data_IF_200929285276
#
_entry.id   IF_200929285276
#
_cell.length_a   1.000
_cell.length_b   1.000
_cell.length_c   1.000
_cell.angle_alpha   90.00
_cell.angle_beta   90.00
_cell.angle_gamma   90.00
#
_symmetry.space_group_name_H-M   'P 1'
#
loop_
_entity.id
_entity.type
_entity.pdbx_description
1 polymer ?
#
# COMPACT_ATOMS: atom_id res chain seq x y z
N UNK A 1 6.90 21.41 -14.81
CA UNK A 1 7.49 20.33 -15.27
C UNK A 1 8.85 19.46 -14.23
N UNK A 2 9.10 18.68 -13.55
CA UNK A 2 9.86 17.93 -12.52
C UNK A 2 11.22 18.44 -12.61
N UNK A 3 12.11 18.98 -11.53
CA UNK A 3 13.48 19.48 -12.09
C UNK A 3 14.12 17.97 -11.85
N UNK A 4 15.69 18.20 -12.04
CA UNK A 4 16.12 16.79 -11.78
C UNK A 4 16.32 16.61 -10.58
N UNK A 5 16.10 17.27 -9.72
CA UNK A 5 16.07 17.50 -8.14
C UNK A 5 15.00 16.77 -7.46
N UNK A 6 14.32 16.51 -8.29
CA UNK A 6 12.96 16.17 -7.78
C UNK A 6 12.63 14.86 -8.12
N UNK A 7 13.30 14.02 -9.29
CA UNK A 7 13.79 13.10 -9.85
C UNK A 7 14.61 12.55 -9.02
N UNK A 8 15.94 13.02 -8.32
CA UNK A 8 16.52 12.44 -7.86
C UNK A 8 16.28 12.41 -6.29
N UNK A 9 15.17 13.14 -5.96
CA UNK A 9 14.74 12.87 -4.75
C UNK A 9 13.48 12.15 -4.72
N UNK A 10 12.76 11.62 -5.55
CA UNK A 10 12.11 10.43 -5.46
C UNK A 10 12.32 9.22 -5.53
N UNK A 11 13.38 9.26 -6.27
CA UNK A 11 14.61 7.80 -6.53
C UNK A 11 14.92 7.26 -5.32
N UNK A 12 15.62 8.22 -4.79
CA UNK A 12 16.66 7.99 -3.77
C UNK A 12 15.86 8.03 -2.60
N UNK A 13 14.73 8.71 -2.25
CA UNK A 13 13.77 8.68 -0.78
C UNK A 13 13.03 7.33 -1.37
N UNK A 14 12.35 7.30 -2.49
CA UNK A 14 11.63 5.21 -2.85
C UNK A 14 12.52 4.29 -2.29
N UNK A 15 13.39 4.83 -2.75
CA UNK A 15 14.30 3.59 -2.66
C UNK A 15 14.83 3.53 -1.72
N UNK A 16 15.68 4.17 -1.01
CA UNK A 16 15.41 4.26 0.66
C UNK A 16 14.44 3.62 1.49
N UNK A 17 13.50 3.75 1.13
CA UNK A 17 12.08 3.35 2.06
C UNK A 17 11.95 2.14 2.17
N UNK A 18 11.99 1.15 0.74
CA UNK A 18 12.10 -0.19 0.22
C UNK A 18 13.15 -0.75 0.81
N UNK A 19 14.11 -0.04 0.71
CA UNK A 19 15.32 -0.81 1.44
C UNK A 19 15.52 -1.13 2.78
N UNK A 20 15.22 -0.10 3.36
CA UNK A 20 14.85 0.05 5.00
C UNK A 20 13.74 -0.79 5.72
N UNK A 21 12.57 -1.32 5.19
CA UNK A 21 11.76 -2.03 5.05
C UNK A 21 12.41 -3.31 4.83
N UNK A 22 12.92 -3.85 3.41
CA UNK A 22 13.47 -4.73 2.88
C UNK A 22 14.56 -5.21 4.09
N UNK A 23 15.29 -4.07 4.79
CA UNK A 23 15.98 -5.19 5.50
C UNK A 23 16.21 -5.41 7.10
N UNK A 24 14.60 -4.42 7.59
CA UNK A 24 13.94 -4.88 8.59
C UNK A 24 13.05 -6.65 8.07
N UNK A 25 12.53 -6.60 7.55
CA UNK A 25 11.84 -8.06 6.80
C UNK A 25 12.80 -9.16 6.75
N UNK A 26 14.22 -8.99 6.05
CA UNK A 26 15.34 -9.90 6.14
C UNK A 26 15.89 -9.89 7.79
N UNK A 27 16.19 -8.92 8.30
CA UNK A 27 16.52 -8.99 9.71
C UNK A 27 15.61 -10.01 10.93
N UNK A 28 14.38 -9.94 10.36
CA UNK A 28 13.17 -10.41 11.36
C UNK A 28 12.58 -11.68 10.90
N UNK A 29 13.36 -12.03 9.57
CA UNK A 29 12.60 -13.50 8.88
C UNK A 29 11.04 -13.49 8.17
N UNK A 30 10.42 -12.11 8.63
CA UNK A 30 8.20 -11.75 8.18
C UNK A 30 8.75 -11.16 7.17
N UNK A 31 7.53 -11.53 6.43
CA UNK A 31 7.38 -11.20 5.16
C UNK A 31 6.65 -10.31 4.38
N UNK A 32 7.34 -8.79 5.12
CA UNK A 32 6.93 -7.38 5.20
C UNK A 32 6.84 -6.71 4.29
N UNK A 33 7.86 -7.11 3.51
CA UNK A 33 7.74 -6.52 2.19
C UNK A 33 6.87 -7.16 1.32
N UNK A 34 5.42 -6.41 0.67
CA UNK A 34 4.46 -7.09 -0.44
C UNK A 34 4.62 -6.07 -1.30
N UNK A 35 3.79 -6.38 -2.11
CA UNK A 35 3.68 -5.34 -3.21
C UNK A 35 2.88 -3.73 -3.09
N UNK A 36 1.94 -3.95 -2.04
CA UNK A 36 1.70 -2.11 -2.07
C UNK A 36 2.21 -1.38 -1.72
N UNK A 37 3.61 -2.11 -0.72
CA UNK A 37 4.54 -0.80 -0.29
C UNK A 37 5.58 0.02 -0.89
N UNK A 38 5.33 -0.85 -2.29
CA UNK A 38 6.17 0.50 -2.97
C UNK A 38 5.54 1.35 -3.86
N UNK A 39 4.09 0.99 -4.06
CA UNK A 39 2.38 2.06 -4.13
C UNK A 39 2.70 3.73 -2.85
N UNK A 40 2.84 2.73 -1.99
CA UNK A 40 3.13 3.65 -1.25
C UNK A 40 3.60 4.24 -0.25
N UNK A 41 5.15 3.57 -0.43
CA UNK A 41 6.17 4.37 -0.72
C UNK A 41 6.81 5.57 -1.82
N UNK A 42 6.20 5.51 -2.95
CA UNK A 42 6.14 6.29 -3.84
C UNK A 42 5.08 7.46 -3.52
N UNK A 43 4.12 7.34 -2.93
CA UNK A 43 3.10 8.23 -3.03
C UNK A 43 3.76 9.14 -1.51
N UNK A 44 4.32 8.44 -0.43
CA UNK A 44 4.94 9.25 0.68
C UNK A 44 5.94 10.32 -0.08
N UNK A 45 6.76 9.51 -1.02
CA UNK A 45 8.23 10.65 -1.49
C UNK A 45 7.13 11.22 -2.49
N UNK A 46 6.73 10.94 -3.32
CA UNK A 46 6.89 11.86 -4.86
C UNK A 46 5.31 12.70 -4.57
N UNK A 47 4.35 12.28 -3.78
CA UNK A 47 2.66 12.75 -3.80
C UNK A 47 2.51 13.60 -2.49
N UNK A 48 3.95 14.07 -1.46
CA UNK A 48 3.81 14.49 -0.43
C UNK A 48 2.29 15.43 0.04
N UNK A 49 1.99 15.76 -0.79
CA UNK A 49 0.86 16.82 -0.91
C UNK A 49 -0.71 16.07 -0.82
N UNK A 50 -0.56 14.71 -1.09
CA UNK A 50 -1.56 13.84 -1.27
C UNK A 50 -2.68 13.87 -0.09
N UNK A 51 -3.78 13.50 -0.23
CA UNK A 51 -4.62 12.76 0.89
C UNK A 51 -4.21 11.52 1.03
N UNK A 52 -3.86 10.74 0.14
CA UNK A 52 -3.47 9.33 0.37
C UNK A 52 -2.33 8.87 0.76
N UNK A 53 -1.64 9.91 0.80
CA UNK A 53 -0.05 9.23 1.39
C UNK A 53 -0.35 10.30 3.25
N UNK A 54 -1.46 10.93 3.45
CA UNK A 54 -1.63 11.02 5.29
C UNK A 54 -0.95 9.76 5.85
N UNK A 55 -0.92 9.76 6.99
CA UNK A 55 -0.51 8.67 7.78
C UNK A 55 -2.34 7.96 7.87
N UNK A 56 -3.31 8.79 8.25
CA UNK A 56 -4.11 7.86 8.26
C UNK A 56 -5.07 7.16 7.15
N UNK A 57 -5.09 8.14 6.30
CA UNK A 57 -5.01 7.24 5.01
C UNK A 57 -4.36 6.42 4.33
N UNK A 58 -2.78 6.04 4.93
CA UNK A 58 -2.04 5.01 4.43
C UNK A 58 -2.54 3.63 5.42
N UNK A 59 -3.20 3.83 6.59
CA UNK A 59 -3.19 2.81 7.98
C UNK A 59 -4.55 2.56 7.48
N UNK A 60 -5.50 3.44 7.79
CA UNK A 60 -6.91 3.02 7.82
C UNK A 60 -6.84 2.18 6.19
N UNK A 61 -6.65 2.96 5.26
CA UNK A 61 -6.78 2.17 3.59
C UNK A 61 -6.55 0.76 3.73
N UNK A 62 -5.45 0.40 4.28
CA UNK A 62 -4.84 -0.70 4.38
C UNK A 62 -5.53 -1.41 4.82
N UNK A 63 -6.12 -1.13 6.55
CA UNK A 63 -6.83 -1.64 7.28
C UNK A 63 -8.17 -2.52 6.82
N UNK A 64 -8.60 -1.45 5.84
CA UNK A 64 -9.85 -1.73 4.91
C UNK A 64 -10.08 -2.65 4.05
N UNK A 65 -8.38 -2.54 3.36
CA UNK A 65 -8.47 -3.38 2.55
C UNK A 65 -7.82 -4.99 2.28
N UNK A 66 -7.01 -5.22 3.92
CA UNK A 66 -7.45 -6.05 4.63
C UNK A 66 -8.73 -6.72 5.11
N UNK A 67 -9.32 -6.16 5.43
CA UNK A 67 -10.90 -6.77 6.11
C UNK A 67 -11.44 -6.81 5.06
N UNK A 68 -11.78 -5.74 3.89
CA UNK A 68 -12.43 -6.40 2.55
C UNK A 68 -12.09 -7.47 1.91
N UNK A 69 -10.75 -7.90 1.80
CA UNK A 69 -10.53 -8.93 1.45
C UNK A 69 -10.70 -10.49 2.07
N UNK A 70 -10.29 -10.51 3.26
CA UNK A 70 -10.62 -11.62 3.86
C UNK A 70 -11.97 -11.73 4.11
N UNK A 71 -13.44 -10.96 4.11
CA UNK A 71 -14.37 -10.67 4.06
C UNK A 71 -14.89 -11.14 3.01
N UNK A 72 -14.43 -10.67 1.68
CA UNK A 72 -14.78 -11.55 0.29
C UNK A 72 -14.57 -12.78 0.21
N UNK A 73 -13.37 -13.04 0.87
CA UNK A 73 -12.75 -14.90 0.62
C UNK A 73 -13.70 -14.98 1.59
N UNK A 74 -14.19 -14.91 2.68
CA UNK A 74 -14.83 -15.75 3.57
C UNK A 74 -16.34 -16.20 3.23
N UNK A 75 -17.08 -15.01 2.63
CA UNK A 75 -18.40 -14.98 1.85
C UNK A 75 -18.68 -15.83 0.92
N UNK A 76 -17.70 -15.69 -0.02
CA UNK A 76 -17.27 -16.52 -1.53
C UNK A 76 -16.81 -18.09 -1.29
N UNK A 77 -16.41 -18.39 0.02
CA UNK A 77 -15.56 -19.70 0.23
C UNK A 77 -14.62 -19.75 -0.40
N UNK A 78 -14.23 -18.89 -0.35
CA UNK A 78 -12.80 -19.00 -1.50
C UNK A 78 -11.59 -19.59 -0.54
N UNK A 79 -11.52 -20.03 0.45
CA UNK A 79 -10.28 -20.51 1.55
C UNK A 79 -9.26 -21.09 0.99
N UNK A 80 -10.03 -22.35 0.18
CA UNK A 80 -9.53 -23.42 -0.03
C UNK A 80 -9.51 -23.29 -1.28
N UNK A 81 -10.02 -22.63 -2.67
CA UNK A 81 -9.15 -22.20 -4.12
C UNK A 81 -7.87 -21.69 -3.84
N UNK A 82 -7.56 -22.54 -5.69
CA UNK A 82 -6.02 -22.41 -5.46
C UNK A 82 -5.40 -20.81 -5.91
N UNK A 83 -3.94 -20.48 -4.72
CA UNK A 83 -3.54 -19.20 -5.04
C UNK A 83 -3.66 -19.13 -6.35
N UNK A 84 -3.96 -18.00 -7.16
CA UNK A 84 -3.15 -17.18 -8.36
C UNK A 84 -2.07 -17.04 -8.67
N UNK A 85 -1.52 -16.52 -7.49
CA UNK A 85 0.24 -16.41 -7.72
C UNK A 85 1.74 -17.51 -8.73
N UNK A 86 1.16 -18.75 -7.53
CA UNK A 86 1.98 -19.87 -8.45
C UNK A 86 1.27 -20.79 -9.18
N UNK A 87 -0.11 -20.61 -10.21
CA UNK A 87 -0.35 -21.24 -10.77
C UNK A 87 -0.65 -20.31 -12.17
N UNK A 88 -0.76 -19.55 -11.65
CA UNK A 88 -1.11 -18.29 -13.37
C UNK A 88 -2.94 -18.23 -13.45
N UNK A 89 -3.65 -19.21 -13.01
CA UNK A 89 -5.15 -19.18 -13.41
C UNK A 89 -5.70 -19.03 -12.00
N UNK A 90 -6.65 -18.09 -12.52
CA UNK A 90 -8.04 -17.81 -11.52
C UNK A 90 -9.03 -18.39 -11.42
N UNK A 91 -9.35 -18.88 -10.56
CA UNK A 91 -10.53 -19.83 -10.33
C UNK A 91 -11.99 -19.03 -10.25
N UNK A 92 -13.32 -19.51 -10.40
CA UNK A 92 -14.34 -18.69 -10.28
C UNK A 92 -14.65 -18.63 -9.12
N UNK A 93 -14.29 -18.96 -7.75
CA UNK A 93 -13.88 -18.45 -6.88
C UNK A 93 -13.34 -17.10 -6.77
N UNK A 94 -12.25 -17.48 -6.87
CA UNK A 94 -11.24 -16.14 -7.19
C UNK A 94 -11.56 -14.88 -7.70
N UNK A 95 -11.99 -15.14 -9.16
CA UNK A 95 -12.45 -13.90 -9.77
C UNK A 95 -13.58 -13.40 -9.27
N UNK A 96 -14.64 -13.64 -7.96
CA UNK A 96 -15.91 -13.22 -7.73
C UNK A 96 -15.57 -12.54 -6.32
N UNK A 97 -14.46 -13.14 -6.04
CA UNK A 97 -13.63 -12.97 -4.73
C UNK A 97 -12.68 -11.45 -4.64
N UNK A 98 -12.25 -11.20 -5.88
CA UNK A 98 -11.35 -10.27 -6.00
C UNK A 98 -12.35 -9.25 -6.01
N UNK A 99 -13.38 -9.05 -6.93
CA UNK A 99 -14.35 -8.45 -7.73
C UNK A 99 -15.34 -7.83 -6.18
N UNK A 100 -15.57 -9.36 -5.40
CA UNK A 100 -16.13 -8.40 -3.98
C UNK A 100 -15.68 -7.93 -3.15
N UNK A 101 -14.01 -7.89 -3.57
CA UNK A 101 -12.93 -7.52 -2.28
C UNK A 101 -12.94 -6.11 -2.57
N UNK A 102 -12.16 -5.92 -4.09
CA UNK A 102 -12.01 -4.73 -4.68
C UNK A 102 -13.00 -3.05 -4.32
N UNK A 103 -14.54 -3.77 -4.69
CA UNK A 103 -15.62 -3.09 -4.33
C UNK A 103 -15.69 -2.49 -3.01
N UNK A 104 -15.67 -3.60 -2.10
CA UNK A 104 -16.28 -3.38 -0.71
C UNK A 104 -14.79 -3.06 -0.07
N UNK A 105 -13.72 -2.53 -0.16
CA UNK A 105 -12.27 -1.72 -0.18
C UNK A 105 -12.58 0.05 -0.33
N UNK A 106 -13.09 0.08 -1.72
CA UNK A 106 -13.29 0.87 -2.43
C UNK A 106 -14.84 1.86 -1.53
N UNK A 107 -15.81 1.00 -1.01
CA UNK A 107 -16.49 1.45 -0.32
C UNK A 107 -16.51 1.86 1.19
N UNK A 108 -15.57 1.13 1.34
CA UNK A 108 -14.84 1.30 2.92
C UNK A 108 -14.54 2.16 2.97
N UNK A 109 -13.22 2.45 2.06
CA UNK A 109 -12.33 3.18 2.22
C UNK A 109 -12.92 5.28 1.44
N UNK A 110 -14.16 5.50 1.01
CA UNK A 110 -14.81 6.08 0.65
C UNK A 110 -15.24 6.94 1.83
N UNK A 111 -16.34 6.07 2.86
CA UNK A 111 -17.09 5.84 4.07
C UNK A 111 -16.22 6.32 4.90
N UNK A 112 -14.80 5.88 5.42
CA UNK A 112 -14.08 6.43 6.14
C UNK A 112 -13.36 7.35 5.46
N UNK A 113 -13.39 8.07 3.91
CA UNK A 113 -12.92 9.04 3.87
C UNK A 113 -11.03 8.56 4.09
N UNK A 114 -10.95 7.83 3.92
CA UNK A 114 -9.58 6.94 4.08
C UNK A 114 -8.71 6.49 2.79
N UNK A 115 -9.22 7.41 1.33
CA UNK A 115 -8.65 6.95 0.10
C UNK A 115 -7.01 6.94 0.07
N UNK A 116 -6.95 5.46 -0.30
CA UNK A 116 -5.54 5.20 -0.64
C UNK A 116 -5.50 3.93 -1.34
N UNK A 117 -5.16 4.25 -3.03
CA UNK A 117 -5.35 3.72 -4.00
C UNK A 117 -4.32 2.46 -4.01
N UNK A 118 -3.03 2.51 -3.35
CA UNK A 118 -2.44 1.20 -2.86
C UNK A 118 -2.49 0.46 -2.00
N UNK A 119 -3.81 0.38 -1.36
CA UNK A 119 -4.82 0.09 -0.41
C UNK A 119 -5.62 -1.44 -1.20
N UNK A 120 -6.02 -1.02 -2.26
CA UNK A 120 -6.34 -1.95 -3.56
C UNK A 120 -5.18 -2.82 -3.80
N UNK A 121 -3.97 -2.93 -3.48
CA UNK A 121 -2.99 -4.10 -3.87
C UNK A 121 -2.76 -4.88 -3.22
N UNK A 122 -3.14 -4.22 -1.56
CA UNK A 122 -3.39 -5.19 -0.41
C UNK A 122 -4.66 -6.65 -0.63
N UNK A 123 -5.66 -5.65 -0.78
CA UNK A 123 -6.97 -6.48 -1.24
C UNK A 123 -7.10 -7.53 -2.28
N UNK A 124 -6.33 -7.24 -3.16
CA UNK A 124 -5.72 -8.76 -4.67
C UNK A 124 -5.18 -9.38 -3.87
N UNK A 125 -4.53 -9.13 -2.76
CA UNK A 125 -2.69 -9.90 -2.41
C UNK A 125 -3.86 -10.99 -1.94
N UNK A 126 -4.81 -10.61 -0.92
CA UNK A 126 -5.60 -11.59 -0.17
C UNK A 126 -6.33 -11.70 -0.84
N UNK A 127 -7.42 -11.53 -1.45
CA UNK A 127 -8.30 -11.96 -2.11
C UNK A 127 -8.26 -13.26 -3.61
N UNK A 128 -6.75 -13.24 -3.69
CA UNK A 128 -6.27 -13.92 -4.70
C UNK A 128 -5.31 -15.22 -3.94
N UNK A 129 -5.43 -15.35 -3.16
CA UNK A 129 -4.86 -16.00 -2.00
C UNK A 129 -3.10 -16.15 -1.53
N UNK A 130 -2.52 -15.06 -1.83
CA UNK A 130 -1.45 -15.13 -1.73
C UNK A 130 -1.01 -14.73 -0.53
N UNK A 131 -1.56 -13.92 0.27
CA UNK A 131 -1.79 -13.72 2.04
C UNK A 131 -3.30 -13.75 2.48
N UNK A 132 -3.71 -14.96 2.52
CA UNK A 132 -5.02 -15.04 3.00
C UNK A 132 -4.44 -15.78 4.94
N UNK A 133 -2.94 -15.83 5.14
CA UNK A 133 -3.14 -16.19 6.26
C UNK A 133 -3.24 -15.29 7.57
N UNK A 134 -3.67 -15.49 8.74
CA UNK A 134 -3.29 -14.68 9.72
C UNK A 134 -2.17 -13.98 9.65
N UNK A 135 -1.25 -14.77 10.01
CA UNK A 135 0.22 -14.52 9.57
C UNK A 135 0.64 -13.21 8.51
N UNK A 136 0.30 -13.55 7.48
CA UNK A 136 -0.04 -12.56 6.26
C UNK A 136 -0.30 -11.50 6.52
N UNK A 137 -1.63 -11.43 7.33
CA UNK A 137 -1.99 -10.01 7.71
C UNK A 137 -1.02 -9.23 8.71
N UNK A 138 -1.13 -10.33 9.60
CA UNK A 138 -0.16 -9.44 10.44
C UNK A 138 1.16 -8.99 9.79
N UNK A 139 1.86 -9.63 8.94
CA UNK A 139 2.97 -8.90 8.24
C UNK A 139 2.38 -8.13 7.11
N UNK A 140 1.73 -7.67 6.98
CA UNK A 140 0.72 -6.44 6.24
C UNK A 140 0.32 -5.44 7.09
N UNK A 141 0.08 -5.59 8.20
CA UNK A 141 -0.76 -4.00 8.91
C UNK A 141 1.20 -4.12 9.39
N UNK A 142 2.24 -4.91 10.16
CA UNK A 142 3.27 -4.59 9.99
C UNK A 142 4.22 -3.80 9.52
N UNK A 143 4.14 -4.38 8.06
CA UNK A 143 5.05 -3.55 6.94
C UNK A 143 4.18 -2.37 6.63
N UNK A 144 2.91 -1.67 7.04
CA UNK A 144 2.55 -0.56 6.81
C UNK A 144 2.82 0.07 8.04
N UNK A 145 2.50 -0.16 8.77
CA UNK A 145 3.13 0.81 10.01
C UNK A 145 4.70 1.34 10.30
N UNK A 146 5.43 0.18 9.77
CA UNK A 146 6.51 0.57 9.68
C UNK A 146 6.81 1.58 8.52
N UNK A 147 6.60 1.09 7.04
CA UNK A 147 6.79 2.06 6.22
C UNK A 147 5.93 3.66 6.53
N UNK A 148 5.02 3.79 6.85
CA UNK A 148 3.97 5.03 7.89
C UNK A 148 5.18 5.83 8.92
N UNK A 149 5.55 4.68 9.49
CA UNK A 149 6.41 5.55 10.80
C UNK A 149 7.56 6.36 10.07
N UNK A 150 8.44 5.48 9.14
CA UNK A 150 9.08 6.02 8.67
C UNK A 150 9.49 6.93 7.46
N UNK A 151 8.03 6.87 6.89
CA UNK A 151 7.89 7.64 5.77
C UNK A 151 7.29 8.94 6.02
N UNK A 152 6.56 9.09 7.53
CA UNK A 152 5.97 10.26 7.56
C UNK A 152 6.94 11.61 7.86
N UNK A 153 8.38 11.00 8.73
CA UNK A 153 9.41 12.10 8.67
C UNK A 153 9.95 12.25 6.87
N UNK A 154 10.37 11.48 6.55
CA UNK A 154 10.72 11.73 4.92
C UNK A 154 9.88 12.74 4.14
N UNK A 155 7.64 12.42 4.35
CA UNK A 155 7.26 13.33 3.62
C UNK A 155 7.05 14.54 4.24
N UNK A 156 7.63 14.98 5.33
CA UNK A 156 7.02 16.31 6.02
C UNK A 156 8.48 17.03 5.55
N UNK A 157 9.20 16.10 5.70
CA UNK A 157 10.45 16.81 5.26
C UNK A 157 10.48 17.74 3.78
N UNK A 158 10.21 16.73 3.12
CA UNK A 158 10.11 17.04 1.33
C UNK A 158 8.53 18.48 1.34
N UNK A 159 7.69 17.99 1.87
CA UNK A 159 6.87 19.15 1.82
C UNK A 159 7.56 20.62 2.39
N UNK A 160 8.22 20.64 3.64
CA UNK A 160 8.70 21.83 3.65
C UNK A 160 9.58 22.38 2.76
N UNK A 161 10.33 21.56 1.73
CA UNK A 161 11.34 22.14 0.81
C UNK A 161 10.40 22.46 0.21
N UNK A 162 9.19 21.89 -0.14
CA UNK A 162 8.13 22.20 -1.79
C UNK A 162 7.71 23.96 -1.38
N UNK A 163 7.66 23.76 -0.20
CA UNK A 163 7.03 25.14 0.61
C UNK A 163 8.10 26.97 0.55
N UNK A 164 9.31 25.98 1.00
CA UNK A 164 10.45 26.81 0.63
C UNK A 164 10.66 27.61 -0.90
N UNK A 165 10.67 26.75 -1.29
CA UNK A 165 10.80 27.03 -3.07
C UNK A 165 10.15 28.39 -3.69
N UNK A 166 10.67 29.33 -3.66
CA UNK A 166 10.18 30.73 -4.34
C UNK A 166 9.35 30.14 -5.73
N UNK A 167 7.68 30.74 -5.53
CA UNK A 167 7.26 30.27 -6.97
C UNK A 167 7.42 31.05 -7.96
N UNK A 168 8.75 30.54 -8.05
CA UNK A 168 9.08 30.73 -9.61
C UNK A 168 7.70 30.66 -10.80
N UNK A 169 7.49 32.11 -11.29
CA UNK A 169 6.45 32.54 -12.16
C UNK A 169 5.94 31.17 -13.37
N UNK A 170 5.19 30.57 -13.42
CA UNK A 170 4.71 29.66 -14.44
C UNK A 170 4.07 30.79 -15.09
N UNK A 171 5.22 31.43 -16.57
CA UNK A 171 4.31 31.53 -17.83
C UNK A 171 4.57 30.53 -18.52
#
# INVERSE_FOLDING_TARGET
>A
MKTRDDVIWATVGEGGLVLVVAAIAWATRQPLIFASLGPTAYELVEQPQMRSARPYNVIVGHLAGVGAGFLAVYLLNAWDAPSVAPTGVISPQRLWAVTLAATLTTVIALILKASQPAALSTTLLISLGSMQTARGAVAIIGGVLIITVIGEPVRRFHLKNIERRPATCTN
#
